data_IF_553610508599
#
_entry.id   IF_553610508599
#
_cell.length_a   1.000
_cell.length_b   1.000
_cell.length_c   1.000
_cell.angle_alpha   90.00
_cell.angle_beta   90.00
_cell.angle_gamma   90.00
#
_symmetry.space_group_name_H-M   'P 1'
#
loop_
_entity.id
_entity.type
_entity.pdbx_description
1 polymer ?
#
# COMPACT_ATOMS: atom_id res chain seq x y z
N UNK A 1 -3.05 18.22 16.51
CA UNK A 1 -2.74 16.87 15.35
C UNK A 1 -2.95 15.57 15.86
N UNK A 2 -3.48 15.15 17.04
CA UNK A 2 -3.51 14.10 17.63
C UNK A 2 -4.05 12.87 16.95
N UNK A 3 -4.73 12.96 15.91
CA UNK A 3 -6.07 12.28 14.84
C UNK A 3 -4.58 11.43 13.83
N UNK A 4 -3.84 11.93 13.07
CA UNK A 4 -3.02 12.04 12.09
C UNK A 4 -1.98 10.41 12.20
N UNK A 5 -1.54 10.50 13.66
CA UNK A 5 -0.74 9.63 13.98
C UNK A 5 -0.67 8.23 13.97
N UNK A 6 -2.26 7.88 14.29
CA UNK A 6 -2.96 6.57 14.18
C UNK A 6 -3.39 6.39 12.59
N UNK A 7 -3.55 7.18 11.94
CA UNK A 7 -3.70 6.59 10.46
C UNK A 7 -2.80 6.54 9.94
N UNK A 8 -1.66 7.15 10.02
CA UNK A 8 -0.19 6.92 9.23
C UNK A 8 0.61 5.57 9.96
N UNK A 9 0.10 4.95 11.16
CA UNK A 9 0.57 4.09 12.22
C UNK A 9 -0.28 2.61 11.47
N UNK A 10 -1.08 2.79 10.89
CA UNK A 10 -1.60 1.88 10.17
C UNK A 10 -1.75 1.48 9.05
N UNK A 11 -0.85 2.71 7.86
CA UNK A 11 -0.70 2.95 6.61
C UNK A 11 1.04 2.04 6.46
N UNK A 12 1.72 2.48 7.58
CA UNK A 12 2.94 2.01 7.54
C UNK A 12 3.05 0.26 8.03
N UNK A 13 2.47 0.26 8.78
CA UNK A 13 1.95 -1.62 9.26
C UNK A 13 1.15 -2.37 8.47
N UNK A 14 0.96 -1.86 6.85
CA UNK A 14 0.23 -2.39 5.85
C UNK A 14 1.79 -3.28 5.31
N UNK A 15 2.98 -2.25 4.95
CA UNK A 15 3.80 -2.67 3.94
C UNK A 15 4.65 -3.87 4.25
N UNK A 16 4.60 -4.26 4.98
CA UNK A 16 4.91 -5.93 5.74
C UNK A 16 4.08 -7.20 5.52
N UNK A 17 2.35 -7.14 5.84
CA UNK A 17 1.96 -7.40 5.53
C UNK A 17 1.83 -7.99 4.10
N UNK A 18 1.77 -6.88 3.12
CA UNK A 18 1.81 -6.53 1.46
C UNK A 18 3.14 -7.49 0.88
N UNK A 19 4.53 -7.14 1.72
CA UNK A 19 5.34 -7.99 1.61
C UNK A 19 5.44 -9.54 1.71
N UNK A 20 4.78 -9.74 2.37
CA UNK A 20 4.68 -11.48 3.24
C UNK A 20 3.57 -12.31 1.86
N UNK A 21 2.52 -11.38 1.78
CA UNK A 21 1.31 -11.87 0.68
C UNK A 21 1.85 -12.09 -0.72
N UNK A 22 2.51 -10.88 -1.38
CA UNK A 22 3.15 -11.28 -2.48
C UNK A 22 4.51 -12.58 -2.52
N UNK A 23 4.99 -12.53 -1.54
CA UNK A 23 6.22 -13.74 -0.88
C UNK A 23 5.28 -14.89 -1.35
N UNK A 24 4.13 -15.35 -0.64
CA UNK A 24 3.33 -16.21 -0.41
C UNK A 24 2.72 -16.88 -1.73
N UNK A 25 1.96 -15.56 -2.59
CA UNK A 25 2.23 -15.59 -4.26
C UNK A 25 3.11 -16.01 -5.00
N UNK A 26 4.23 -15.43 -4.39
CA UNK A 26 5.05 -16.35 -5.43
C UNK A 26 6.07 -17.78 -5.11
N UNK A 27 5.54 -18.42 -3.92
CA UNK A 27 5.40 -19.70 -3.34
C UNK A 27 4.39 -20.68 -4.16
N UNK A 28 3.43 -20.08 -5.11
CA UNK A 28 2.28 -21.30 -5.39
C UNK A 28 2.46 -21.30 -6.79
N UNK A 29 1.75 -22.33 -7.29
CA UNK A 29 1.72 -22.45 -9.04
C UNK A 29 0.99 -20.69 -9.71
N UNK A 30 2.05 -20.60 -10.74
CA UNK A 30 1.40 -19.53 -11.32
C UNK A 30 0.62 -19.69 -12.78
N UNK A 31 -0.36 -19.08 -12.19
CA UNK A 31 -1.03 -19.26 -13.59
C UNK A 31 -1.36 -17.50 -13.59
N UNK A 32 -2.06 -16.73 -14.88
CA UNK A 32 -2.19 -15.86 -14.97
C UNK A 32 -3.02 -14.56 -14.34
N UNK A 33 -3.69 -14.93 -13.43
CA UNK A 33 -4.30 -14.73 -12.59
C UNK A 33 -3.39 -14.37 -11.95
N UNK A 34 -2.72 -15.63 -11.22
CA UNK A 34 -1.55 -15.23 -9.92
C UNK A 34 -0.86 -14.31 -10.17
N UNK A 35 -0.26 -14.22 -11.70
CA UNK A 35 0.70 -13.37 -12.14
C UNK A 35 0.36 -11.84 -12.26
N UNK A 36 -1.19 -11.59 -12.45
CA UNK A 36 -1.60 -10.18 -12.44
C UNK A 36 -1.50 -9.48 -11.65
N UNK A 37 -2.26 -10.08 -10.41
CA UNK A 37 -2.19 -9.92 -8.46
C UNK A 37 -0.97 -9.64 -8.04
N UNK A 38 -0.05 -10.37 -8.45
CA UNK A 38 1.48 -10.28 -8.14
C UNK A 38 1.74 -8.90 -8.67
N UNK A 39 1.74 -8.67 -10.16
CA UNK A 39 1.81 -7.42 -10.33
C UNK A 39 1.28 -6.28 -10.11
N UNK A 40 0.47 -6.14 -9.33
CA UNK A 40 -0.71 -5.07 -9.02
C UNK A 40 -0.39 -4.62 -7.15
N UNK A 41 0.09 -6.20 -6.58
CA UNK A 41 0.83 -6.12 -5.63
C UNK A 41 1.72 -5.41 -5.44
N UNK A 42 2.69 -5.62 -6.45
CA UNK A 42 4.29 -5.10 -6.44
C UNK A 42 3.91 -3.43 -6.91
N UNK A 43 3.09 -3.18 -8.14
CA UNK A 43 2.90 -1.54 -8.01
C UNK A 43 2.26 -1.03 -6.50
N UNK A 44 1.50 -1.53 -6.10
CA UNK A 44 0.99 -1.44 -4.47
C UNK A 44 2.23 -1.11 -2.89
N UNK A 45 3.03 -1.91 -2.85
CA UNK A 45 4.28 -1.81 -2.66
C UNK A 45 4.98 -0.27 -2.90
N UNK A 46 5.31 -0.45 -4.34
CA UNK A 46 6.10 0.82 -4.91
C UNK A 46 5.62 2.27 -4.60
N UNK A 47 3.68 2.07 -4.07
CA UNK A 47 3.23 3.06 -3.67
C UNK A 47 4.02 3.82 -2.12
N UNK A 48 3.33 2.39 -1.08
CA UNK A 48 3.38 2.59 0.29
C UNK A 48 5.34 3.66 0.26
N UNK A 49 6.05 2.46 -0.51
CA UNK A 49 7.84 3.08 -0.77
C UNK A 49 7.89 4.42 -0.61
N UNK A 50 7.01 5.14 -1.88
CA UNK A 50 7.00 6.98 -1.70
C UNK A 50 6.77 7.42 -0.98
N UNK A 51 5.87 7.00 0.28
CA UNK A 51 5.03 7.46 1.30
C UNK A 51 6.39 7.85 2.06
N UNK A 52 6.66 8.61 2.09
CA UNK A 52 8.22 9.23 3.67
C UNK A 52 7.79 9.65 4.72
N UNK A 53 6.32 8.73 4.88
CA UNK A 53 5.50 9.14 5.85
C UNK A 53 5.97 9.04 7.31
N UNK A 54 7.16 8.58 8.10
CA UNK A 54 8.37 9.15 9.16
C UNK A 54 8.22 10.20 8.96
N UNK A 55 8.92 10.62 7.89
CA UNK A 55 9.90 12.40 7.66
C UNK A 55 8.70 13.16 7.82
N UNK A 56 7.94 12.61 7.12
CA UNK A 56 6.49 13.85 7.30
C UNK A 56 5.97 14.18 8.83
N UNK A 57 5.98 13.18 9.30
CA UNK A 57 5.62 13.04 10.71
C UNK A 57 7.07 13.95 12.10
N UNK A 58 7.85 13.55 11.53
CA UNK A 58 9.14 13.83 12.36
C UNK A 58 9.21 15.69 11.88
N UNK A 59 9.32 15.83 10.83
CA UNK A 59 8.74 17.54 10.18
C UNK A 59 7.34 18.41 10.83
N UNK A 60 6.67 17.15 11.26
CA UNK A 60 5.09 18.07 11.58
C UNK A 60 4.43 18.38 10.74
N UNK A 61 4.38 18.18 9.64
CA UNK A 61 3.85 17.95 7.99
C UNK A 61 2.81 16.60 7.65
N UNK A 62 2.75 16.18 9.12
CA UNK A 62 1.94 15.16 8.73
C UNK A 62 0.32 15.06 7.75
N UNK A 63 -0.05 16.54 7.71
CA UNK A 63 -1.45 17.05 7.87
C UNK A 63 -1.45 17.07 5.36
N UNK A 64 0.26 16.88 5.41
CA UNK A 64 0.53 16.81 3.91
C UNK A 64 0.46 15.52 3.48
N UNK A 65 0.58 14.44 4.36
CA UNK A 65 0.44 13.05 3.76
C UNK A 65 -1.23 12.74 2.91
N UNK A 66 -2.35 13.53 3.43
CA UNK A 66 -3.13 13.19 3.59
C UNK A 66 -3.55 14.19 1.95
N UNK A 67 -2.87 14.86 1.41
CA UNK A 67 -2.85 15.75 -0.11
C UNK A 67 -2.23 14.53 -0.82
N UNK A 68 -1.19 13.50 -0.27
CA UNK A 68 0.20 13.25 -1.36
C UNK A 68 -0.46 12.00 -1.85
N UNK A 69 -0.09 12.29 -3.43
CA UNK A 69 -0.39 11.62 -4.60
C UNK A 69 -0.27 10.35 -4.43
N UNK A 70 0.80 9.38 -3.61
CA UNK A 70 1.17 8.68 -3.32
C UNK A 70 -0.56 7.67 -2.37
N UNK A 71 -0.62 8.19 -1.44
CA UNK A 71 -2.31 8.03 -0.71
C UNK A 71 -3.41 7.77 -1.85
N UNK A 72 -3.48 8.65 -2.89
CA UNK A 72 -4.49 8.44 -3.60
C UNK A 72 -4.44 7.46 -4.66
N UNK A 73 -3.19 6.81 -4.96
CA UNK A 73 -2.56 5.86 -5.94
C UNK A 73 -2.89 4.50 -5.18
N UNK A 74 -2.18 4.15 -3.72
CA UNK A 74 -2.89 3.26 -2.72
C UNK A 74 -4.49 3.10 -2.99
N UNK A 75 -5.14 4.03 -2.82
CA UNK A 75 -6.38 3.94 -2.89
C UNK A 75 -7.17 3.45 -3.92
N UNK A 76 -6.62 3.95 -5.20
CA UNK A 76 -6.81 3.41 -6.29
C UNK A 76 -6.84 2.13 -6.68
N UNK A 77 -5.58 1.59 -6.40
CA UNK A 77 -4.65 0.14 -6.54
C UNK A 77 -5.62 -0.29 -5.80
N UNK A 78 -5.96 -0.41 -4.33
CA UNK A 78 -6.45 -1.48 -3.22
C UNK A 78 -7.93 -1.49 -4.00
N UNK A 79 -8.45 -0.09 -4.20
CA UNK A 79 -9.78 -0.70 -5.02
C UNK A 79 -10.02 -1.29 -6.56
N UNK A 80 -9.05 -1.35 -7.55
CA UNK A 80 -8.73 -2.23 -8.11
C UNK A 80 -8.34 -3.74 -8.08
N UNK A 81 -7.61 -4.32 -7.15
CA UNK A 81 -7.08 -5.47 -6.49
C UNK A 81 -8.53 -5.82 -5.66
N UNK A 82 -9.28 -5.31 -5.14
CA UNK A 82 -10.42 -5.81 -4.88
C UNK A 82 -11.42 -6.06 -5.91
N UNK A 83 -11.84 -5.48 -6.73
CA UNK A 83 -12.70 -5.50 -8.10
C UNK A 83 -12.13 -6.96 -8.21
N UNK A 84 -10.98 -6.82 -8.89
CA UNK A 84 -10.28 -7.81 -9.63
C UNK A 84 -10.79 -9.35 -8.83
N UNK A 85 -10.27 -9.04 -7.11
CA UNK A 85 -10.47 -10.77 -6.36
C UNK A 85 -12.12 -10.51 -6.18
N UNK A 86 -12.98 -9.78 -5.66
CA UNK A 86 -14.10 -10.16 -5.17
C UNK A 86 -15.44 -10.02 -6.73
N UNK A 87 -14.84 -9.71 -7.67
CA UNK A 87 -16.03 -9.76 -8.84
C UNK A 87 -17.60 -8.86 -8.82
#
# INVERSE_FOLDING_TARGET
SLILIPLVDVIIKQEEPLIDLIELLKGVDQDDYIKTLIKDLEGLKAEYKKLNVQKLMDEGRGSELLKDEALDNITNQMGKIRDDVTG
#
